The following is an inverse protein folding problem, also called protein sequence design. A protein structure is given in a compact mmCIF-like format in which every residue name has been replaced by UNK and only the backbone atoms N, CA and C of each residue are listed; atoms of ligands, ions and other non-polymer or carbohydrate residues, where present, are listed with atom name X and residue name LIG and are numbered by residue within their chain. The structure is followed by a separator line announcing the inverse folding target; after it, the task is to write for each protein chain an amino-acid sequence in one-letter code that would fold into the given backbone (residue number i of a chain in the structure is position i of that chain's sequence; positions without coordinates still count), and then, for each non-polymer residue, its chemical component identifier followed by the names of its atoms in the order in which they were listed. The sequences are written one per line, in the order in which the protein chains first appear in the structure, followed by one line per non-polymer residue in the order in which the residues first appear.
data_IF_291446074208
#
_entry.id   IF_291446074208
#
_cell.length_a   1.000
_cell.length_b   1.000
_cell.length_c   1.000
_cell.angle_alpha   90.00
_cell.angle_beta   90.00
_cell.angle_gamma   90.00
#
_symmetry.space_group_name_H-M   'P 1'
#
loop_
_entity.id
_entity.type
_entity.pdbx_description
1 polymer ?
#
# COMPACT_ATOMS: atom_id res chain seq x y z
N UNK A 1 32.14 27.50 -48.40
CA UNK A 1 33.19 26.63 -47.10
C UNK A 1 31.54 26.27 -46.35
N UNK A 2 31.87 24.74 -45.90
CA UNK A 2 30.68 24.15 -45.53
C UNK A 2 30.50 24.00 -44.16
N UNK A 3 28.86 24.79 -43.89
CA UNK A 3 28.99 24.64 -42.36
C UNK A 3 28.68 23.11 -41.60
N UNK A 4 29.17 23.07 -40.86
CA UNK A 4 28.18 21.68 -39.62
C UNK A 4 28.26 22.37 -38.50
N UNK A 5 26.61 21.81 -38.40
CA UNK A 5 26.58 21.70 -37.14
C UNK A 5 26.41 20.46 -35.96
N UNK A 6 26.34 20.75 -34.52
CA UNK A 6 25.69 19.99 -33.98
C UNK A 6 26.56 18.55 -33.91
N UNK A 7 26.71 18.29 -32.23
CA UNK A 7 27.27 16.67 -32.17
C UNK A 7 27.60 16.76 -30.69
N UNK A 8 26.24 17.51 -29.77
CA UNK A 8 26.72 17.31 -27.94
C UNK A 8 26.77 16.19 -27.80
N UNK A 9 27.43 15.82 -27.06
CA UNK A 9 28.13 14.44 -26.44
C UNK A 9 26.75 14.17 -25.50
N UNK A 10 26.43 12.90 -25.34
CA UNK A 10 25.65 11.53 -25.08
C UNK A 10 25.83 12.12 -23.43
N UNK A 11 25.41 12.29 -22.76
CA UNK A 11 24.82 11.90 -21.36
C UNK A 11 24.27 10.81 -21.09
N UNK A 12 25.69 10.24 -20.51
CA UNK A 12 25.82 8.76 -19.82
C UNK A 12 24.27 8.41 -18.84
N UNK A 13 23.35 8.42 -19.08
CA UNK A 13 22.26 7.72 -18.53
C UNK A 13 22.74 6.30 -17.78
N UNK A 14 23.09 6.77 -16.34
CA UNK A 14 23.16 6.16 -15.54
C UNK A 14 21.78 4.66 -15.34
N UNK A 15 22.30 3.96 -16.28
CA UNK A 15 21.29 2.86 -15.97
C UNK A 15 20.79 2.10 -14.76
N UNK A 16 20.23 3.15 -13.72
CA UNK A 16 19.57 2.38 -12.45
C UNK A 16 18.47 1.21 -13.08
N UNK A 17 18.58 0.37 -13.11
CA UNK A 17 17.81 -0.97 -13.38
C UNK A 17 17.17 -0.97 -12.14
N UNK A 18 15.78 -0.60 -12.25
CA UNK A 18 14.78 -0.71 -11.29
C UNK A 18 14.43 -2.39 -10.86
N UNK A 19 15.76 -2.81 -9.32
CA UNK A 19 15.44 -4.11 -9.39
C UNK A 19 14.08 -5.01 -8.62
N UNK A 20 13.07 -4.34 -8.87
CA UNK A 20 11.84 -3.88 -8.12
C UNK A 20 11.49 -5.57 -8.87
N UNK A 21 11.10 -6.54 -8.16
CA UNK A 21 10.49 -7.55 -8.13
C UNK A 21 9.47 -7.55 -7.52
N UNK A 22 7.93 -7.22 -7.57
CA UNK A 22 6.75 -7.39 -6.34
C UNK A 22 5.94 -7.95 -7.23
N UNK A 23 5.16 -8.40 -6.28
CA UNK A 23 4.10 -9.40 -6.48
C UNK A 23 3.08 -9.74 -4.91
N UNK A 24 1.95 -9.92 -5.34
CA UNK A 24 0.81 -9.78 -4.27
C UNK A 24 0.33 -8.38 -3.51
N UNK A 25 -0.38 -9.03 -2.23
CA UNK A 25 -1.59 -7.60 -2.37
C UNK A 25 -2.53 -7.47 -2.76
N UNK A 26 -2.95 -8.73 -3.53
CA UNK A 26 -3.85 -8.77 -3.97
C UNK A 26 -5.21 -9.47 -3.02
N UNK A 27 -6.77 -8.84 -2.74
CA UNK A 27 -7.28 -9.05 -2.31
C UNK A 27 -7.93 -10.31 -2.49
N UNK A 28 -7.98 -11.17 -1.15
CA UNK A 28 -8.67 -12.81 -1.37
C UNK A 28 -9.38 -13.24 0.28
N UNK A 29 -10.50 -14.47 -0.06
CA UNK A 29 -11.50 -14.61 0.89
C UNK A 29 -12.54 -12.83 1.41
N UNK A 30 -12.44 -12.01 0.49
CA UNK A 30 -14.09 -11.79 0.92
C UNK A 30 -14.93 -11.89 1.44
N UNK A 31 -15.77 -11.46 2.57
CA UNK A 31 -16.85 -11.50 3.11
C UNK A 31 -17.64 -10.30 3.62
N UNK A 32 -18.59 -10.16 3.54
CA UNK A 32 -19.68 -9.30 3.65
C UNK A 32 -19.72 -9.42 5.36
N UNK A 33 -19.28 -8.27 6.29
CA UNK A 33 -19.69 -8.50 7.75
C UNK A 33 -20.32 -7.26 7.68
N UNK A 34 -21.95 -8.02 8.48
CA UNK A 34 -23.13 -7.37 8.89
C UNK A 34 -22.51 -6.90 10.51
N UNK A 35 -23.04 -5.41 10.76
CA UNK A 35 -22.58 -5.24 11.90
C UNK A 35 -24.10 -3.95 12.29
N UNK A 36 -24.40 -3.70 12.85
CA UNK A 36 -25.99 -3.04 13.43
C UNK A 36 -25.00 -1.83 14.06
N UNK A 37 -26.01 -0.68 13.74
CA UNK A 37 -25.49 1.04 13.92
C UNK A 37 -27.00 1.36 14.37
N UNK A 38 -26.89 1.89 15.41
CA UNK A 38 -28.16 2.75 15.76
C UNK A 38 -28.89 4.06 14.86
N UNK A 39 -29.83 3.94 14.26
CA UNK A 39 -30.59 5.25 13.63
C UNK A 39 -31.48 5.40 14.35
N UNK A 40 -31.34 7.23 14.80
CA UNK A 40 -32.71 7.65 15.48
C UNK A 40 -33.37 8.18 14.28
N UNK A 41 -35.17 8.48 14.48
CA UNK A 41 -35.99 8.63 13.71
C UNK A 41 -36.92 9.48 14.37
N UNK A 42 -37.89 9.81 13.49
CA UNK A 42 -39.40 9.96 14.22
C UNK A 42 -39.74 11.90 14.11
N UNK A 43 -40.58 12.50 14.76
CA UNK A 43 -40.84 13.54 14.86
C UNK A 43 -39.62 14.45 15.55
N UNK A 44 -38.90 15.83 15.10
CA UNK A 44 -38.10 16.02 15.84
C UNK A 44 -38.65 17.78 16.06
N UNK A 45 -39.21 18.03 17.09
CA UNK A 45 -39.48 19.55 17.26
C UNK A 45 -38.77 20.51 18.35
N UNK A 46 -38.20 21.24 17.85
CA UNK A 46 -37.89 22.59 18.90
C UNK A 46 -38.53 24.12 18.62
N UNK A 47 -38.41 25.21 20.13
CA UNK A 47 -38.91 26.18 20.14
C UNK A 47 -37.52 27.37 19.87
N UNK A 48 -37.88 28.20 18.81
CA UNK A 48 -36.39 29.74 18.72
C UNK A 48 -37.71 30.18 18.44
N UNK A 49 -37.13 31.90 19.29
CA UNK A 49 -37.65 32.86 18.99
C UNK A 49 -38.84 33.30 18.38
N UNK A 50 -39.90 32.38 19.46
CA UNK A 50 -41.11 32.73 18.99
C UNK A 50 -42.08 31.39 18.38
N UNK A 51 -40.76 30.73 17.46
CA UNK A 51 -41.87 30.04 16.53
C UNK A 51 -41.51 28.30 17.04
N UNK A 52 -42.22 27.57 16.50
CA UNK A 52 -42.45 25.96 16.56
C UNK A 52 -41.61 25.58 15.51
N UNK A 53 -39.91 25.12 15.55
CA UNK A 53 -39.84 24.51 14.02
C UNK A 53 -40.22 22.96 14.25
N UNK A 54 -40.81 22.48 13.02
CA UNK A 54 -41.09 20.87 13.29
C UNK A 54 -40.73 19.90 11.79
N UNK A 55 -39.82 19.00 12.10
CA UNK A 55 -40.07 18.40 10.93
C UNK A 55 -39.81 17.03 11.43
N UNK A 56 -40.23 15.90 10.32
CA UNK A 56 -39.96 14.08 10.29
C UNK A 56 -38.58 14.25 9.73
N UNK A 57 -38.00 13.22 10.76
CA UNK A 57 -36.97 12.74 10.23
C UNK A 57 -37.11 11.08 10.16
N UNK A 58 -36.50 10.78 8.87
CA UNK A 58 -36.47 9.22 8.67
C UNK A 58 -35.61 8.66 8.91
N UNK A 59 -34.12 9.19 9.02
CA UNK A 59 -33.15 8.56 9.46
C UNK A 59 -32.35 9.31 9.94
N UNK A 60 -31.52 8.99 10.95
CA UNK A 60 -30.48 10.13 11.63
C UNK A 60 -29.57 8.76 12.75
N UNK A 61 -28.16 9.23 12.25
CA UNK A 61 -27.21 8.20 12.75
C UNK A 61 -26.85 9.41 14.30
N UNK A 62 -27.31 10.41 14.42
CA UNK A 62 -27.56 11.20 15.47
C UNK A 62 -29.09 11.75 16.48
N UNK A 63 -28.86 11.30 17.51
CA UNK A 63 -30.25 11.64 18.63
C UNK A 63 -30.43 13.37 18.62
N UNK A 64 -29.48 14.34 18.10
CA UNK A 64 -30.03 15.85 17.94
C UNK A 64 -29.94 15.91 16.50
N UNK A 65 -30.69 17.12 16.02
CA UNK A 65 -31.33 17.00 14.68
C UNK A 65 -31.37 18.69 14.60
N UNK A 66 -30.50 19.33 13.70
CA UNK A 66 -30.85 21.13 13.33
C UNK A 66 -31.76 21.15 12.73
N UNK A 67 -33.11 21.59 13.02
CA UNK A 67 -33.86 22.30 12.12
C UNK A 67 -33.49 23.43 11.53
N UNK A 68 -33.98 24.33 10.71
CA UNK A 68 -34.14 25.62 10.24
C UNK A 68 -35.24 25.87 9.54
N UNK A 69 -35.26 27.11 9.36
CA UNK A 69 -36.29 27.89 8.19
C UNK A 69 -36.10 29.06 8.45
N UNK A 70 -36.70 30.16 6.69
CA UNK A 70 -36.10 31.23 6.31
C UNK A 70 -37.81 32.05 7.00
N UNK A 71 -37.44 32.97 8.08
CA UNK A 71 -38.94 33.52 8.28
C UNK A 71 -38.53 34.81 8.11
N UNK A 72 -39.52 35.96 7.70
CA UNK A 72 -39.38 36.98 7.19
C UNK A 72 -37.63 37.85 6.70
N UNK A 73 -36.80 36.47 5.78
CA UNK A 73 -35.84 36.95 5.39
C UNK A 73 -34.62 36.62 6.86
N UNK A 74 -35.28 36.25 8.08
CA UNK A 74 -34.48 35.93 9.20
C UNK A 74 -34.03 34.08 9.43
N UNK A 75 -32.94 33.76 9.62
CA UNK A 75 -32.77 31.98 10.18
C UNK A 75 -33.14 32.04 11.31
N UNK A 76 -34.56 30.81 11.43
CA UNK A 76 -34.71 30.44 12.65
C UNK A 76 -33.66 29.37 12.63
N UNK A 77 -33.34 28.89 13.43
CA UNK A 77 -32.87 27.44 13.80
C UNK A 77 -32.42 27.49 15.44
N UNK A 78 -32.77 25.66 15.43
CA UNK A 78 -32.81 24.83 16.92
C UNK A 78 -31.95 23.96 16.69
N UNK A 79 -32.09 22.55 17.48
CA UNK A 79 -31.46 21.32 17.84
C UNK A 79 -32.48 21.17 18.56
N UNK A 80 -33.47 19.76 17.94
CA UNK A 80 -34.35 18.88 18.47
C UNK A 80 -33.83 17.49 18.56
N UNK A 81 -34.36 16.84 19.45
CA UNK A 81 -33.91 15.42 19.69
C UNK A 81 -35.20 14.25 19.37
N UNK A 82 -34.21 13.18 18.87
CA UNK A 82 -34.56 12.25 18.02
C UNK A 82 -35.28 11.11 19.10
N UNK A 83 -36.47 10.79 19.53
CA UNK A 83 -36.61 9.67 20.60
C UNK A 83 -37.00 8.56 20.54
N UNK A 84 -36.99 8.05 18.82
CA UNK A 84 -37.27 6.57 18.54
C UNK A 84 -35.54 6.46 18.08
N UNK A 85 -35.20 4.99 18.28
CA UNK A 85 -34.43 4.50 18.13
C UNK A 85 -34.41 3.22 17.15
N UNK A 86 -33.72 2.81 16.28
CA UNK A 86 -33.89 1.17 15.75
C UNK A 86 -32.42 1.09 16.12
N UNK A 87 -32.29 -0.11 15.55
CA UNK A 87 -31.16 -0.95 14.75
C UNK A 87 -31.06 -1.43 13.61
N UNK A 88 -29.98 -0.70 12.89
CA UNK A 88 -30.52 -0.72 11.22
C UNK A 88 -29.00 -1.96 10.93
N UNK A 89 -29.01 -2.90 10.03
CA UNK A 89 -27.74 -3.38 9.77
C UNK A 89 -26.91 -2.71 8.72
N UNK A 90 -25.66 -2.85 8.92
CA UNK A 90 -24.90 -2.26 8.37
C UNK A 90 -24.20 -3.19 7.53
N UNK A 91 -23.97 -3.53 6.23
CA UNK A 91 -23.11 -4.08 5.57
C UNK A 91 -21.55 -3.56 4.82
N UNK A 92 -21.25 -4.19 5.24
CA UNK A 92 -19.49 -3.60 4.80
C UNK A 92 -18.56 -5.37 3.93
N UNK A 93 -17.92 -4.78 2.67
CA UNK A 93 -17.36 -5.83 2.90
C UNK A 93 -16.05 -6.01 3.18
N UNK A 94 -15.24 -7.47 3.71
CA UNK A 94 -13.90 -7.00 4.21
C UNK A 94 -13.38 -7.95 4.00
N UNK A 95 -11.91 -7.87 3.13
CA UNK A 95 -10.95 -8.86 2.66
C UNK A 95 -10.14 -9.01 3.26
N UNK A 96 -9.59 -10.39 3.43
CA UNK A 96 -7.94 -10.68 3.80
C UNK A 96 -7.32 -10.60 2.57
N UNK A 97 -5.93 -10.38 2.65
CA UNK A 97 -4.96 -9.96 1.49
C UNK A 97 -3.84 -10.68 1.31
N UNK A 98 -3.38 -10.69 0.17
CA UNK A 98 -2.20 -11.81 -0.11
C UNK A 98 -0.74 -11.26 0.42
N UNK A 99 0.61 -11.29 0.62
CA UNK A 99 1.16 -10.68 1.31
C UNK A 99 1.93 -10.08 0.03
N UNK A 100 2.86 -9.05 0.16
CA UNK A 100 3.65 -8.58 -0.99
C UNK A 100 4.95 -9.16 -0.68
N UNK A 101 5.74 -9.65 -1.87
CA UNK A 101 6.89 -10.70 -2.10
C UNK A 101 7.57 -9.46 -2.93
N UNK A 102 8.79 -8.86 -2.29
CA UNK A 102 9.72 -7.89 -3.31
C UNK A 102 11.57 -8.78 -2.79
N UNK A 103 12.02 -9.00 -4.28
CA UNK A 103 13.42 -8.86 -4.18
C UNK A 103 14.55 -7.64 -4.53
N UNK A 104 15.11 -7.51 -3.05
CA UNK A 104 16.01 -6.15 -3.56
C UNK A 104 17.49 -6.77 -3.71
N UNK A 105 18.38 -5.78 -4.57
CA UNK A 105 19.57 -6.31 -4.69
C UNK A 105 20.53 -5.20 -3.90
N UNK A 106 21.76 -5.42 -3.80
CA UNK A 106 22.69 -5.08 -3.42
C UNK A 106 23.81 -5.34 -3.76
N UNK A 107 24.86 -4.38 -4.66
CA UNK A 107 26.18 -4.58 -5.33
C UNK A 107 27.40 -4.08 -4.81
N UNK A 108 28.40 -5.26 -4.33
CA UNK A 108 29.52 -4.55 -3.37
C UNK A 108 30.29 -4.12 -4.15
N UNK A 109 30.59 -3.31 -3.71
CA UNK A 109 31.98 -2.18 -4.84
C UNK A 109 33.04 -2.58 -4.43
N UNK A 110 33.77 -2.32 -5.84
CA UNK A 110 35.36 -3.09 -5.89
C UNK A 110 34.99 -4.47 -6.23
N UNK A 111 33.64 -5.26 -6.62
CA UNK A 111 33.42 -6.22 -6.59
C UNK A 111 32.64 -6.95 -7.63
N UNK A 112 32.56 -8.21 -8.26
CA UNK A 112 31.53 -8.68 -8.87
C UNK A 112 30.40 -9.30 -8.26
N UNK A 113 30.39 -9.38 -7.24
CA UNK A 113 30.08 -10.17 -6.11
C UNK A 113 28.12 -9.26 -5.52
N UNK A 114 27.20 -9.97 -5.64
CA UNK A 114 26.04 -9.18 -4.75
C UNK A 114 25.44 -9.60 -3.88
N UNK A 115 24.30 -8.72 -3.39
CA UNK A 115 23.62 -9.56 -2.43
C UNK A 115 22.21 -9.83 -2.36
N UNK A 116 21.45 -10.56 -2.51
CA UNK A 116 19.77 -10.42 -2.45
C UNK A 116 19.31 -10.26 -1.89
N UNK A 117 18.33 -9.77 -0.84
CA UNK A 117 17.38 -9.76 -0.06
C UNK A 117 15.92 -9.96 -0.48
N UNK A 118 15.52 -11.34 -0.04
CA UNK A 118 13.90 -11.37 0.00
C UNK A 118 12.94 -10.41 1.17
N UNK A 119 12.08 -9.80 1.07
CA UNK A 119 11.06 -8.92 1.57
C UNK A 119 9.99 -9.37 1.59
N UNK A 120 9.39 -9.02 3.16
CA UNK A 120 7.56 -9.51 2.92
C UNK A 120 7.16 -8.30 3.60
N UNK A 121 5.68 -8.24 3.24
CA UNK A 121 4.99 -6.58 3.93
C UNK A 121 3.43 -7.18 3.67
N UNK A 122 2.79 -6.92 4.91
CA UNK A 122 1.00 -7.68 4.49
C UNK A 122 0.11 -6.94 4.68
N UNK A 123 -0.77 -6.36 4.37
CA UNK A 123 -1.73 -5.13 4.25
C UNK A 123 -2.49 -5.21 5.78
N UNK A 124 -2.87 -6.12 6.13
CA UNK A 124 -4.00 -6.57 6.91
C UNK A 124 -3.67 -7.61 7.89
N UNK A 125 -2.28 -8.41 7.80
CA UNK A 125 -1.20 -9.34 8.36
C UNK A 125 0.24 -8.88 8.52
N UNK A 126 0.63 -10.19 9.43
CA UNK A 126 2.27 -10.21 9.16
C UNK A 126 3.18 -10.71 8.64
N UNK A 127 3.84 -10.75 8.11
CA UNK A 127 4.85 -12.04 7.47
C UNK A 127 5.21 -13.14 8.53
N UNK A 128 5.05 -14.71 8.23
CA UNK A 128 5.58 -15.83 9.31
C UNK A 128 6.46 -16.64 8.79
N UNK A 129 6.92 -16.57 7.36
CA UNK A 129 7.70 -17.72 6.58
C UNK A 129 8.13 -16.50 5.42
N UNK A 130 9.67 -16.81 5.49
CA UNK A 130 10.60 -16.55 4.16
C UNK A 130 11.46 -17.18 3.75
N UNK A 131 11.34 -17.68 1.91
CA UNK A 131 12.10 -18.85 1.75
C UNK A 131 12.77 -18.26 0.35
N UNK A 132 13.65 -18.48 0.50
CA UNK A 132 14.71 -18.38 -0.70
C UNK A 132 15.39 -18.83 -1.43
N UNK A 133 15.30 -19.02 -2.57
CA UNK A 133 16.59 -19.96 -3.80
C UNK A 133 17.01 -19.09 -5.20
N UNK A 134 18.40 -19.84 -4.69
CA UNK A 134 18.94 -19.25 -6.08
C UNK A 134 19.56 -20.45 -7.00
N UNK A 135 19.45 -20.56 -8.30
CA UNK A 135 19.43 -21.41 -9.04
C UNK A 135 18.81 -22.84 -8.58
N UNK A 136 17.51 -22.67 -7.73
CA UNK A 136 16.74 -23.60 -7.60
C UNK A 136 17.55 -24.11 -6.26
N UNK A 137 18.27 -23.76 -5.48
CA UNK A 137 18.94 -24.38 -4.23
C UNK A 137 18.74 -23.55 -3.16
N UNK A 138 17.52 -23.97 -1.95
CA UNK A 138 17.20 -23.37 -1.22
C UNK A 138 18.03 -22.71 -0.17
N UNK A 139 18.16 -21.52 0.22
CA UNK A 139 18.91 -20.85 1.12
C UNK A 139 18.35 -20.91 2.70
N UNK A 140 18.97 -20.84 3.70
CA UNK A 140 18.92 -20.82 4.62
C UNK A 140 18.15 -19.71 5.79
N UNK A 141 18.39 -18.49 4.74
CA UNK A 141 17.87 -17.25 5.21
C UNK A 141 16.99 -16.72 3.72
N UNK A 142 16.41 -15.28 4.37
CA UNK A 142 15.89 -14.72 3.17
C UNK A 142 17.03 -14.04 2.49
N UNK A 143 18.20 -13.90 2.81
CA UNK A 143 19.34 -13.01 2.10
C UNK A 143 20.61 -14.09 1.49
N UNK A 144 21.25 -13.52 0.13
CA UNK A 144 22.00 -14.44 -0.06
C UNK A 144 22.86 -13.47 -1.36
N UNK A 145 24.27 -14.12 -0.68
CA UNK A 145 25.54 -13.39 -1.53
C UNK A 145 25.22 -14.49 -2.91
N UNK A 146 25.73 -13.25 -4.15
CA UNK A 146 25.55 -14.28 -5.46
C UNK A 146 27.40 -14.13 -5.76
N UNK A 147 27.74 -15.11 -6.00
CA UNK A 147 29.16 -14.84 -6.42
C UNK A 147 29.72 -15.11 -7.78
N UNK A 148 30.61 -14.74 -8.57
CA UNK A 148 30.83 -15.39 -9.80
C UNK A 148 31.63 -14.59 -10.46
N UNK A 149 31.56 -14.34 -12.05
CA UNK A 149 32.25 -13.39 -13.04
C UNK A 149 31.16 -12.73 -13.41
N UNK A 150 32.00 -11.46 -13.91
CA UNK A 150 30.85 -10.36 -14.83
C UNK A 150 30.30 -11.08 -15.88
N UNK A 151 29.13 -11.05 -16.15
CA UNK A 151 28.36 -11.40 -16.99
C UNK A 151 27.39 -12.62 -16.56
N UNK A 152 27.87 -13.54 -15.17
CA UNK A 152 27.61 -14.72 -14.95
C UNK A 152 26.06 -14.24 -13.89
N UNK A 153 25.09 -15.27 -14.50
CA UNK A 153 23.36 -15.14 -14.53
C UNK A 153 23.01 -16.08 -12.90
N UNK A 154 22.20 -15.53 -12.24
CA UNK A 154 21.67 -16.35 -10.98
C UNK A 154 19.85 -15.83 -11.57
N UNK A 155 19.51 -17.58 -10.95
CA UNK A 155 18.07 -17.23 -11.25
C UNK A 155 17.46 -16.99 -9.62
N UNK A 156 17.00 -15.97 -8.82
CA UNK A 156 17.12 -16.08 -7.65
C UNK A 156 15.41 -15.99 -7.29
N UNK A 157 14.53 -16.80 -6.58
CA UNK A 157 13.15 -16.94 -6.51
C UNK A 157 12.87 -16.30 -5.18
N UNK A 158 12.03 -15.92 -4.93
CA UNK A 158 11.20 -15.55 -3.18
C UNK A 158 10.34 -16.15 -3.18
N UNK A 159 9.30 -16.46 -2.13
CA UNK A 159 8.09 -17.27 -1.85
C UNK A 159 8.09 -16.57 -0.04
N UNK A 160 6.77 -15.95 0.28
CA UNK A 160 6.45 -15.08 1.48
C UNK A 160 5.24 -15.96 1.84
N UNK A 161 4.97 -15.97 2.85
CA UNK A 161 3.88 -16.55 3.55
C UNK A 161 3.32 -15.70 4.57
N UNK A 162 2.05 -14.78 4.77
CA UNK A 162 1.44 -14.62 6.31
C UNK A 162 0.59 -14.83 7.27
N UNK A 163 0.33 -14.55 8.11
CA UNK A 163 -0.45 -15.21 9.68
C UNK A 163 -1.68 -16.25 8.89
N UNK A 164 -2.48 -15.57 7.91
CA UNK A 164 -3.47 -16.09 7.40
C UNK A 164 -3.23 -17.52 6.61
N UNK A 165 -1.96 -17.88 5.98
CA UNK A 165 -1.47 -18.51 5.13
C UNK A 165 -1.60 -18.40 3.51
N UNK A 166 -1.44 -17.17 3.36
CA UNK A 166 -1.45 -16.95 2.17
C UNK A 166 0.12 -16.73 1.55
N UNK A 167 0.45 -17.30 0.37
CA UNK A 167 1.63 -16.95 -0.33
C UNK A 167 1.82 -16.36 -1.36
N UNK A 168 2.58 -15.63 -1.60
CA UNK A 168 3.09 -15.19 -2.84
C UNK A 168 4.48 -15.10 -3.09
N UNK A 169 5.08 -15.80 -4.63
CA UNK A 169 5.88 -15.79 -5.06
C UNK A 169 6.87 -14.55 -6.08
N UNK A 170 7.71 -14.22 -5.49
CA UNK A 170 8.85 -13.38 -6.96
C UNK A 170 9.50 -14.07 -7.58
N UNK A 171 10.22 -13.73 -8.46
CA UNK A 171 11.63 -14.16 -9.37
C UNK A 171 12.04 -13.51 -9.93
N UNK A 172 13.51 -13.02 -10.21
CA UNK A 172 14.28 -12.69 -11.18
C UNK A 172 15.62 -13.44 -11.35
N UNK A 173 15.94 -12.50 -12.94
CA UNK A 173 17.13 -13.03 -13.30
C UNK A 173 18.52 -12.18 -12.67
N UNK A 174 19.28 -12.10 -12.02
CA UNK A 174 20.66 -11.28 -11.69
C UNK A 174 21.56 -11.63 -12.27
N UNK A 175 22.24 -10.20 -13.02
CA UNK A 175 23.67 -10.42 -13.93
C UNK A 175 24.19 -10.03 -12.82
N UNK A 176 25.51 -10.63 -12.50
CA UNK A 176 26.87 -10.12 -12.01
C UNK A 176 27.69 -8.99 -12.76
N UNK A 177 27.80 -7.75 -12.65
CA UNK A 177 28.32 -7.00 -13.15
C UNK A 177 29.52 -6.20 -11.75
N UNK A 178 30.31 -6.28 -12.59
CA UNK A 178 31.68 -5.22 -11.45
C UNK A 178 31.49 -4.07 -11.44
N UNK A 179 31.17 -3.65 -9.96
CA UNK A 179 30.61 -2.14 -10.00
C UNK A 179 32.11 -1.52 -8.95
N UNK A 180 32.81 -0.59 -9.77
CA UNK A 180 33.65 0.43 -9.31
C UNK A 180 33.39 1.10 -8.26
N UNK A 181 34.45 1.24 -7.61
CA UNK A 181 34.52 1.47 -6.28
C UNK A 181 34.03 3.10 -6.71
N UNK A 182 33.03 3.77 -5.79
CA UNK A 182 32.87 5.03 -5.55
C UNK A 182 34.29 5.67 -5.24
N UNK A 183 34.26 7.24 -6.25
CA UNK A 183 35.26 8.10 -6.56
C UNK A 183 35.01 9.24 -6.09
N UNK A 184 34.99 10.24 -5.31
CA UNK A 184 35.67 11.77 -4.70
C UNK A 184 36.73 11.99 -5.52
N UNK A 185 36.53 12.55 -6.97
CA UNK A 185 37.97 13.23 -7.35
C UNK A 185 38.93 12.22 -7.61
N UNK A 186 40.06 12.32 -7.29
CA UNK A 186 40.89 11.24 -7.71
C UNK A 186 41.17 10.58 -6.68
N UNK A 187 40.41 10.40 -5.29
CA UNK A 187 40.68 9.73 -4.34
C UNK A 187 39.49 8.28 -4.24
N UNK A 188 39.38 7.28 -3.90
CA UNK A 188 38.35 6.38 -3.14
C UNK A 188 37.55 7.08 -2.18
N UNK A 189 36.14 6.87 -2.27
CA UNK A 189 35.38 7.01 -1.03
C UNK A 189 34.78 5.78 -0.72
#
# INVERSE_FOLDING_TARGET
MKSRLLGFGSLALLAISAFNANAGGDPVNCRTQTTYQTVYFGSASCYTQGTWLQEYIHSSIFSQVHLSEISNGKRLSCSATLNQQRQEPVTSEVCDYTPNASLSLYRFEGDTSASVTLRGSDQDGSITKYELWVDGVRKSSNTATLYGNQGDTFTVRGRVTDNDGYTTETSRTVTLIFRPPARCGKYLC
#
